data_IF_555622675380
#
_entry.id   IF_555622675380
#
_cell.length_a   1.000
_cell.length_b   1.000
_cell.length_c   1.000
_cell.angle_alpha   90.00
_cell.angle_beta   90.00
_cell.angle_gamma   90.00
#
_symmetry.space_group_name_H-M   'P 1'
#
loop_
_entity.id
_entity.type
_entity.pdbx_description
1 polymer ?
#
# COMPACT_ATOMS: atom_id res chain seq x y z
N UNK A 1 -14.47 -17.26 20.90
CA UNK A 1 -13.96 -15.98 19.55
C UNK A 1 -14.64 -14.47 20.97
N UNK A 2 -13.70 -13.99 21.57
CA UNK A 2 -14.37 -12.51 21.99
C UNK A 2 -14.72 -11.98 20.81
N UNK A 3 -16.05 -11.51 20.84
CA UNK A 3 -16.40 -10.51 19.83
C UNK A 3 -15.63 -9.38 20.29
N UNK A 4 -14.62 -8.91 19.14
CA UNK A 4 -14.15 -7.18 19.54
C UNK A 4 -14.79 -6.55 19.05
N UNK A 5 -15.59 -6.31 20.26
CA UNK A 5 -16.54 -4.73 20.36
C UNK A 5 -15.85 -3.50 19.89
N UNK A 6 -16.56 -2.87 18.80
CA UNK A 6 -15.93 -1.94 18.59
C UNK A 6 -16.18 -0.97 19.63
N UNK A 7 -15.28 -0.15 19.97
CA UNK A 7 -15.14 0.02 21.61
C UNK A 7 -15.16 1.93 21.39
N UNK A 8 -15.09 2.30 20.31
CA UNK A 8 -14.43 3.46 20.22
C UNK A 8 -15.09 4.75 18.47
N UNK A 9 -16.26 5.49 18.94
CA UNK A 9 -16.67 6.03 17.72
C UNK A 9 -15.22 6.93 17.22
N UNK A 10 -15.50 7.34 15.77
CA UNK A 10 -15.34 8.17 15.18
C UNK A 10 -15.53 9.26 14.13
N UNK A 11 -15.16 10.69 14.72
CA UNK A 11 -16.50 11.64 14.16
C UNK A 11 -16.17 11.75 12.51
N UNK A 12 -17.14 12.18 11.48
CA UNK A 12 -17.25 11.88 9.93
C UNK A 12 -17.83 13.60 9.42
N UNK A 13 -17.08 13.76 8.80
CA UNK A 13 -17.38 15.15 8.48
C UNK A 13 -16.93 14.95 6.67
N UNK A 14 -18.27 15.96 5.92
CA UNK A 14 -18.36 15.72 4.90
C UNK A 14 -17.72 17.35 4.04
N UNK A 15 -17.34 17.35 2.92
CA UNK A 15 -16.72 18.45 2.55
C UNK A 15 -17.36 18.43 0.70
N UNK A 16 -18.55 19.07 1.07
CA UNK A 16 -18.84 19.35 -0.55
C UNK A 16 -18.19 20.53 -1.23
N UNK A 17 -17.80 19.56 -2.43
CA UNK A 17 -17.71 20.37 -4.10
C UNK A 17 -18.50 20.90 -4.76
N UNK A 18 -18.76 21.73 -4.56
CA UNK A 18 -19.95 22.55 -6.18
C UNK A 18 -19.44 22.11 -7.27
N UNK A 19 -20.91 21.45 -7.69
CA UNK A 19 -19.85 21.17 -9.34
C UNK A 19 -19.77 22.36 -10.57
N UNK A 20 -20.62 23.29 -10.13
CA UNK A 20 -19.68 24.69 -10.33
C UNK A 20 -18.00 24.96 -10.43
N UNK A 21 -17.53 24.66 -8.96
CA UNK A 21 -16.24 24.75 -9.06
C UNK A 21 -15.38 23.72 -9.90
N UNK A 22 -16.04 22.39 -9.92
CA UNK A 22 -15.59 21.35 -11.03
C UNK A 22 -15.61 21.75 -12.15
N UNK A 23 -16.69 22.84 -13.15
CA UNK A 23 -16.01 23.21 -13.80
C UNK A 23 -15.57 24.64 -14.32
N UNK A 24 -15.17 25.17 -13.48
CA UNK A 24 -14.20 26.34 -13.62
C UNK A 24 -13.08 25.36 -13.93
N UNK A 25 -12.96 24.39 -13.61
CA UNK A 25 -11.22 23.75 -14.32
C UNK A 25 -11.54 23.65 -15.77
N UNK A 26 -10.44 23.63 -16.06
CA UNK A 26 -9.51 23.06 -17.07
C UNK A 26 -9.94 21.79 -17.27
N UNK A 27 -10.11 21.24 -18.49
CA UNK A 27 -10.23 19.25 -18.56
C UNK A 27 -8.84 18.93 -18.02
N UNK A 28 -7.59 19.41 -18.07
CA UNK A 28 -6.39 19.13 -17.31
C UNK A 28 -6.73 18.85 -15.89
N UNK A 29 -6.65 19.86 -15.43
CA UNK A 29 -7.01 20.43 -14.32
C UNK A 29 -8.29 19.37 -13.33
N UNK A 30 -9.26 19.08 -13.95
CA UNK A 30 -10.56 18.20 -13.64
C UNK A 30 -10.00 16.90 -13.79
N UNK A 31 -8.77 16.16 -14.72
CA UNK A 31 -7.93 15.08 -14.94
C UNK A 31 -7.14 15.00 -13.90
N UNK A 32 -6.39 15.89 -13.39
CA UNK A 32 -5.76 15.92 -12.29
C UNK A 32 -6.36 15.41 -10.75
N UNK A 33 -7.65 16.39 -10.94
CA UNK A 33 -8.20 16.24 -9.32
C UNK A 33 -8.73 14.95 -9.11
N UNK A 34 -8.98 14.31 -9.94
CA UNK A 34 -9.51 13.18 -10.29
C UNK A 34 -8.79 12.08 -10.06
N UNK A 35 -7.57 12.15 -10.77
CA UNK A 35 -6.55 11.34 -10.63
C UNK A 35 -6.18 10.94 -9.08
N UNK A 36 -5.37 12.40 -8.62
CA UNK A 36 -4.66 12.38 -7.30
C UNK A 36 -6.30 12.01 -6.62
N UNK A 37 -7.37 12.03 -6.58
CA UNK A 37 -7.96 11.79 -5.80
C UNK A 37 -7.97 10.20 -5.95
N UNK A 38 -7.84 9.56 -6.60
CA UNK A 38 -7.99 8.10 -6.85
C UNK A 38 -7.16 7.14 -6.60
N UNK A 39 -5.18 7.95 -6.74
CA UNK A 39 -4.33 7.47 -6.46
C UNK A 39 -4.21 7.51 -4.80
N UNK A 40 -4.58 8.50 -4.09
CA UNK A 40 -4.67 8.75 -2.74
C UNK A 40 -5.77 7.71 -2.27
N UNK A 41 -7.33 7.35 -2.33
CA UNK A 41 -7.69 5.86 -1.96
C UNK A 41 -7.54 4.78 -2.23
N UNK A 42 -6.42 4.78 -3.10
CA UNK A 42 -5.94 3.36 -3.40
C UNK A 42 -5.00 3.04 -2.43
N UNK A 43 -3.92 3.82 -2.31
CA UNK A 43 -2.45 3.80 -1.62
C UNK A 43 -3.33 4.18 -0.01
N UNK A 44 -4.34 4.54 0.77
CA UNK A 44 -4.61 5.03 1.69
C UNK A 44 -5.22 3.19 2.53
N UNK A 45 -5.96 2.97 0.98
CA UNK A 45 -6.50 1.70 1.50
C UNK A 45 -5.34 0.90 1.62
N UNK A 46 -4.44 0.58 0.88
CA UNK A 46 -3.53 -0.53 0.55
C UNK A 46 -2.66 -0.26 1.79
N UNK A 47 -2.36 0.83 2.42
CA UNK A 47 -1.32 1.09 3.99
C UNK A 47 -2.12 0.61 5.16
N UNK A 48 -3.66 0.55 5.22
CA UNK A 48 -4.87 0.13 5.88
C UNK A 48 -4.41 -1.38 5.24
N UNK A 49 -4.91 -2.34 4.77
CA UNK A 49 -5.15 -3.18 4.54
C UNK A 49 -3.65 -4.13 4.53
N UNK A 50 -1.93 -3.31 4.36
CA UNK A 50 -0.45 -3.88 4.93
C UNK A 50 -0.90 -3.97 6.08
N UNK A 51 -1.08 -3.14 7.45
CA UNK A 51 -1.57 -3.16 8.36
C UNK A 51 -2.23 -4.36 9.27
N UNK A 52 -3.11 -4.60 8.76
CA UNK A 52 -4.16 -5.43 8.85
C UNK A 52 -3.62 -7.11 8.49
N UNK A 53 -3.24 -6.86 7.42
CA UNK A 53 -2.31 -8.64 7.12
C UNK A 53 -1.30 -8.87 8.34
N UNK A 54 -0.74 -7.93 8.76
CA UNK A 54 0.49 -8.04 9.35
C UNK A 54 -0.03 -9.31 10.88
N UNK A 55 0.25 -10.54 11.23
CA UNK A 55 0.52 -11.28 12.20
C UNK A 55 0.45 -10.16 13.60
N UNK A 56 -0.81 -10.72 14.25
CA UNK A 56 -0.85 -9.82 15.45
C UNK A 56 -1.02 -10.46 16.89
N UNK A 57 -0.70 -11.97 16.61
CA UNK A 57 -0.79 -13.26 18.02
C UNK A 57 0.50 -13.80 18.47
N UNK A 58 0.89 -13.86 19.37
CA UNK A 58 2.04 -15.10 20.02
C UNK A 58 2.29 -16.31 19.31
N UNK A 59 1.13 -16.75 18.43
CA UNK A 59 1.38 -18.66 17.81
C UNK A 59 2.33 -18.17 17.48
N UNK A 60 3.34 -18.70 17.43
CA UNK A 60 4.65 -18.93 16.50
C UNK A 60 4.85 -19.97 15.53
N UNK A 61 3.80 -21.22 15.68
CA UNK A 61 4.11 -22.23 15.19
C UNK A 61 4.39 -22.35 13.40
N UNK A 62 4.54 -22.59 12.82
CA UNK A 62 4.69 -22.62 11.60
C UNK A 62 3.71 -22.31 10.55
N UNK A 63 3.10 -23.49 11.14
CA UNK A 63 1.38 -23.65 10.30
C UNK A 63 0.30 -21.91 10.36
N UNK A 64 0.84 -21.57 11.48
CA UNK A 64 0.08 -20.33 11.86
C UNK A 64 0.85 -19.29 10.95
N UNK A 65 1.84 -19.12 11.35
CA UNK A 65 2.62 -17.51 11.12
C UNK A 65 2.78 -17.87 9.86
N UNK A 66 3.44 -18.75 8.82
CA UNK A 66 4.40 -18.80 7.68
C UNK A 66 2.87 -18.02 6.61
N UNK A 67 1.91 -18.88 6.46
CA UNK A 67 1.01 -18.39 5.25
C UNK A 67 0.28 -16.99 5.59
N UNK A 68 0.14 -16.25 7.18
CA UNK A 68 -0.15 -15.34 7.22
C UNK A 68 1.33 -14.10 6.88
N UNK A 69 2.13 -14.34 7.31
CA UNK A 69 3.39 -13.78 6.52
C UNK A 69 3.39 -13.54 5.19
N UNK A 70 3.14 -14.69 4.65
CA UNK A 70 3.28 -14.70 3.03
C UNK A 70 1.90 -13.90 2.83
N UNK A 71 0.88 -14.19 3.10
CA UNK A 71 -0.16 -12.95 3.06
C UNK A 71 0.31 -11.63 2.65
N UNK A 72 0.98 -11.27 4.33
CA UNK A 72 1.03 -9.65 4.75
C UNK A 72 2.67 -9.44 3.32
N UNK A 73 3.13 -10.18 2.95
CA UNK A 73 4.46 -10.13 2.12
C UNK A 73 3.45 -10.27 0.39
N UNK A 74 2.42 -10.70 0.43
CA UNK A 74 1.60 -10.61 -1.18
C UNK A 74 1.20 -8.85 -0.81
N UNK A 75 0.71 -8.22 0.14
CA UNK A 75 -0.04 -6.95 0.49
C UNK A 75 1.15 -6.24 0.17
N UNK A 76 2.24 -6.68 0.88
CA UNK A 76 3.72 -5.12 0.46
C UNK A 76 3.98 -5.48 -1.25
N UNK A 77 4.15 -6.26 -1.42
CA UNK A 77 4.63 -6.50 -3.15
C UNK A 77 3.59 -5.98 -3.86
N UNK A 78 2.24 -5.83 -3.59
CA UNK A 78 1.57 -4.93 -4.01
C UNK A 78 0.82 -3.59 -4.12
N UNK A 79 1.30 -2.87 -2.52
CA UNK A 79 1.55 -1.71 -1.93
C UNK A 79 2.80 -1.06 -3.01
N UNK A 80 3.83 -2.16 -2.92
CA UNK A 80 5.13 -0.98 -3.68
C UNK A 80 4.96 -0.94 -5.25
N UNK A 81 4.15 -1.83 -5.74
CA UNK A 81 4.06 -1.59 -6.89
C UNK A 81 3.00 -0.37 -7.53
N UNK A 82 1.81 0.03 -6.45
CA UNK A 82 1.01 1.10 -6.55
C UNK A 82 1.72 2.26 -6.11
N UNK A 83 2.68 2.07 -5.39
CA UNK A 83 3.61 3.78 -5.08
C UNK A 83 4.31 3.82 -5.96
N UNK A 84 5.32 2.81 -6.75
CA UNK A 84 6.03 3.35 -7.73
C UNK A 84 4.80 3.74 -9.08
N UNK A 85 3.58 3.24 -9.46
CA UNK A 85 2.85 3.79 -10.22
C UNK A 85 1.99 5.45 -10.16
N UNK A 86 1.79 5.44 -8.92
CA UNK A 86 1.50 6.44 -8.28
C UNK A 86 2.66 7.73 -8.52
N UNK A 87 4.04 7.65 -8.21
CA UNK A 87 5.03 7.96 -8.44
C UNK A 87 5.60 8.34 -9.96
N UNK A 88 5.02 7.51 -10.90
CA UNK A 88 5.16 7.54 -12.05
C UNK A 88 4.24 8.56 -12.64
N UNK A 89 3.17 8.28 -12.17
CA UNK A 89 2.08 9.67 -12.31
C UNK A 89 2.25 11.01 -12.01
N UNK A 90 2.72 11.02 -10.62
CA UNK A 90 2.85 12.32 -10.19
C UNK A 90 4.06 12.82 -11.24
N UNK A 91 5.11 11.94 -11.91
CA UNK A 91 6.54 12.61 -12.43
C UNK A 91 6.43 13.23 -13.76
N UNK A 92 5.72 12.05 -14.63
CA UNK A 92 5.79 11.50 -15.89
C UNK A 92 4.08 11.93 -16.40
N UNK A 93 3.10 12.10 -15.99
CA UNK A 93 2.11 12.49 -16.51
C UNK A 93 2.18 14.12 -16.47
N UNK A 94 1.70 14.83 -17.84
CA UNK A 94 2.36 16.04 -18.35
C UNK A 94 1.31 17.23 -17.65
N UNK A 95 -0.01 16.35 -17.83
CA UNK A 95 -0.99 17.14 -17.35
C UNK A 95 -1.19 17.34 -15.55
N UNK A 96 -0.41 16.12 -14.78
CA UNK A 96 -0.66 15.91 -13.65
C UNK A 96 0.28 16.73 -12.51
N UNK A 97 1.89 17.09 -13.60
CA UNK A 97 2.81 17.59 -13.25
C UNK A 97 2.48 19.18 -13.70
N UNK A 98 1.77 20.00 -14.49
CA UNK A 98 1.59 21.11 -14.94
C UNK A 98 0.92 21.81 -13.56
N UNK A 99 -0.82 20.90 -13.13
CA UNK A 99 -1.52 21.06 -12.56
C UNK A 99 -0.89 21.05 -10.90
N UNK A 100 -0.07 20.37 -10.61
CA UNK A 100 0.86 20.44 -9.61
C UNK A 100 1.85 21.60 -9.23
N UNK A 101 2.45 21.86 -10.14
CA UNK A 101 3.75 22.79 -10.13
C UNK A 101 3.30 24.41 -10.51
N UNK A 102 2.22 24.22 -10.99
CA UNK A 102 1.85 25.68 -11.45
C UNK A 102 0.25 26.06 -10.76
N UNK A 103 -0.37 25.53 -9.80
CA UNK A 103 -1.84 25.44 -9.17
C UNK A 103 -1.69 24.93 -7.70
N UNK A 104 -1.09 24.27 -7.95
CA UNK A 104 -0.67 23.20 -6.17
C UNK A 104 0.20 23.73 -5.78
N UNK A 105 1.00 23.51 -6.02
CA UNK A 105 2.57 23.28 -5.05
C UNK A 105 2.96 25.08 -4.29
N UNK A 106 2.76 25.78 -5.60
CA UNK A 106 2.77 27.64 -5.12
C UNK A 106 1.81 27.85 -3.80
N UNK A 107 0.63 27.06 -3.77
CA UNK A 107 -0.09 27.13 -2.61
C UNK A 107 -0.42 26.78 -1.57
N UNK A 108 0.66 25.68 -1.62
CA UNK A 108 0.96 24.84 -0.30
C UNK A 108 2.34 25.46 0.36
N UNK A 109 2.62 25.11 1.60
CA UNK A 109 3.18 25.40 2.81
C UNK A 109 4.56 24.22 2.27
N UNK A 110 5.81 25.17 1.87
CA UNK A 110 7.07 24.28 1.38
C UNK A 110 6.48 23.96 -0.06
N UNK A 111 5.55 23.76 -0.69
CA UNK A 111 5.03 22.53 -1.42
C UNK A 111 6.15 21.68 -1.93
N UNK A 112 7.35 22.56 -2.60
CA UNK A 112 8.31 22.47 -3.86
C UNK A 112 9.02 21.25 -2.50
N UNK A 113 9.74 21.74 -1.98
CA UNK A 113 10.64 21.00 -0.76
C UNK A 113 9.99 19.40 -0.22
N UNK A 114 9.02 19.70 -0.44
CA UNK A 114 8.15 18.72 0.31
C UNK A 114 8.19 17.84 -1.02
N UNK A 115 7.85 18.22 -2.33
CA UNK A 115 7.94 17.09 -3.79
C UNK A 115 9.44 16.58 -4.24
N UNK A 116 10.12 17.26 -3.58
CA UNK A 116 11.76 16.77 -3.92
C UNK A 116 12.07 15.69 -2.60
N UNK A 117 11.26 15.94 -1.68
CA UNK A 117 12.16 15.04 -0.28
C UNK A 117 11.35 13.85 -0.71
N UNK A 118 9.88 13.53 -0.93
CA UNK A 118 9.24 12.80 -1.66
C UNK A 118 9.95 11.90 -2.63
N UNK A 119 10.54 12.76 -3.71
CA UNK A 119 10.85 12.19 -4.59
C UNK A 119 12.32 11.48 -4.37
N UNK A 120 13.09 12.29 -3.63
CA UNK A 120 14.55 11.80 -3.14
C UNK A 120 14.20 10.23 -2.56
N UNK A 121 13.17 9.89 -1.35
CA UNK A 121 12.81 8.61 -0.54
C UNK A 121 12.30 7.90 -1.31
N UNK A 122 11.70 8.37 -2.44
CA UNK A 122 11.80 7.06 -3.51
C UNK A 122 12.77 7.01 -4.28
N UNK A 123 13.74 7.81 -4.96
CA UNK A 123 14.60 7.33 -5.64
C UNK A 123 15.74 6.63 -4.65
N UNK A 124 15.80 7.31 -3.23
CA UNK A 124 16.32 5.96 -2.39
C UNK A 124 16.06 4.77 -2.23
N UNK A 125 14.55 4.32 -2.26
CA UNK A 125 13.93 2.94 -2.51
C UNK A 125 14.64 2.14 -4.12
N UNK A 126 15.73 1.87 -4.09
CA UNK A 126 16.68 1.04 -5.60
C UNK A 126 15.74 -0.52 -5.82
N UNK A 127 15.19 -0.74 -4.60
CA UNK A 127 14.48 -2.02 -4.88
C UNK A 127 12.92 -2.08 -5.15
N UNK A 128 12.32 -0.63 -5.37
CA UNK A 128 10.98 -0.18 -5.72
C UNK A 128 10.88 -0.99 -7.40
N UNK A 129 11.77 -0.63 -8.24
CA UNK A 129 11.59 -0.88 -9.78
C UNK A 129 11.79 -2.28 -10.15
N UNK A 130 12.78 -3.19 -9.10
CA UNK A 130 12.94 -4.62 -9.48
C UNK A 130 11.44 -5.36 -8.83
N UNK A 131 10.99 -4.72 -7.98
CA UNK A 131 10.11 -5.35 -7.43
C UNK A 131 8.84 -5.22 -7.93
N UNK A 132 8.40 -4.20 -8.43
CA UNK A 132 7.16 -3.97 -9.64
C UNK A 132 7.15 -4.85 -10.73
N UNK A 133 8.28 -5.03 -10.96
CA UNK A 133 8.43 -5.36 -12.47
C UNK A 133 8.81 -7.04 -12.67
N UNK A 134 9.18 -7.54 -11.43
CA UNK A 134 9.34 -9.01 -11.39
C UNK A 134 7.78 -9.71 -10.83
N UNK A 135 7.30 -8.91 -9.68
CA UNK A 135 6.69 -10.06 -8.34
C UNK A 135 4.83 -9.29 -7.92
N UNK A 136 4.87 -7.84 -8.92
CA UNK A 136 3.35 -7.37 -8.79
C UNK A 136 2.19 -7.85 -9.86
N UNK A 137 3.24 -7.37 -10.92
CA UNK A 137 1.98 -7.72 -12.30
C UNK A 137 2.26 -8.72 -12.97
N UNK A 138 3.62 -8.97 -12.76
CA UNK A 138 4.44 -10.59 -13.74
C UNK A 138 4.71 -11.36 -12.72
N UNK A 139 4.92 -12.60 -12.97
CA UNK A 139 5.34 -13.77 -12.43
C UNK A 139 6.76 -13.65 -13.21
N UNK A 140 8.01 -14.08 -12.69
CA UNK A 140 9.70 -13.98 -12.86
C UNK A 140 9.57 -15.38 -13.86
N UNK A 141 10.21 -14.49 -14.75
CA UNK A 141 11.21 -15.44 -15.76
C UNK A 141 11.76 -17.11 -14.87
N UNK A 142 12.12 -17.88 -15.78
CA UNK A 142 12.82 -19.28 -15.14
C UNK A 142 14.04 -18.53 -15.14
N UNK A 143 15.07 -17.55 -16.17
CA UNK A 143 16.34 -16.82 -15.59
C UNK A 143 16.65 -16.46 -14.86
N UNK A 144 15.31 -15.42 -14.17
CA UNK A 144 15.18 -15.09 -13.03
C UNK A 144 15.13 -16.31 -11.39
N UNK A 145 14.43 -16.79 -11.88
CA UNK A 145 14.84 -18.15 -10.34
C UNK A 145 15.32 -18.89 -10.40
N UNK A 146 16.22 -19.19 -11.41
CA UNK A 146 16.83 -20.57 -12.07
C UNK A 146 18.00 -20.25 -10.87
N UNK A 147 18.75 -19.17 -10.13
CA UNK A 147 19.71 -19.61 -8.88
C UNK A 147 18.83 -19.45 -7.89
N UNK A 148 17.55 -19.33 -7.50
CA UNK A 148 16.49 -19.50 -6.44
C UNK A 148 15.98 -21.07 -6.45
N UNK A 149 15.93 -21.69 -7.35
CA UNK A 149 15.37 -22.78 -7.38
C UNK A 149 16.33 -24.01 -7.44
N UNK A 150 17.53 -23.76 -7.31
CA UNK A 150 18.23 -24.87 -7.46
C UNK A 150 18.66 -25.40 -5.64
N UNK A 151 18.74 -26.76 -5.84
CA UNK A 151 18.65 -27.61 -4.30
C UNK A 151 20.39 -27.21 -4.06
N UNK A 152 20.55 -27.15 -2.77
CA UNK A 152 21.84 -27.30 -2.50
C UNK A 152 21.49 -27.92 -0.64
N UNK A 153 22.79 -27.93 0.22
CA UNK A 153 22.79 -28.70 1.36
C UNK A 153 22.59 -28.29 2.31
N UNK A 154 21.59 -26.85 2.27
CA UNK A 154 21.10 -25.69 3.52
C UNK A 154 19.50 -25.96 2.64
N UNK A 155 19.04 -26.63 1.92
CA UNK A 155 17.12 -26.72 1.36
C UNK A 155 17.10 -27.43 2.80
N UNK A 156 15.66 -27.09 3.20
CA UNK A 156 15.01 -27.93 4.42
C UNK A 156 13.74 -28.86 3.46
N UNK A 157 12.91 -29.61 3.89
CA UNK A 157 12.20 -30.12 3.45
C UNK A 157 10.69 -29.06 3.20
N UNK A 158 10.11 -28.88 2.05
CA UNK A 158 8.80 -28.42 1.87
C UNK A 158 7.71 -28.27 2.61
N UNK A 159 6.97 -27.54 3.04
CA UNK A 159 5.77 -27.70 3.93
C UNK A 159 4.49 -26.96 3.09
N UNK A 160 4.06 -27.83 2.83
CA UNK A 160 2.49 -28.23 2.42
C UNK A 160 0.93 -27.31 3.43
N UNK A 161 0.50 -26.24 4.21
CA UNK A 161 0.00 -26.11 4.96
C UNK A 161 -1.50 -26.19 4.53
N UNK A 162 -2.61 -27.20 5.02
CA UNK A 162 -3.78 -27.55 4.32
C UNK A 162 -4.80 -27.18 5.13
N UNK A 163 -6.04 -26.45 4.84
CA UNK A 163 -7.10 -26.63 5.79
C UNK A 163 -8.32 -27.44 4.83
N UNK A 164 -9.39 -27.42 5.03
CA UNK A 164 -10.51 -28.14 4.93
C UNK A 164 -10.74 -27.73 3.31
N UNK A 165 -10.67 -26.74 3.15
CA UNK A 165 -10.60 -26.58 1.61
C UNK A 165 -9.89 -25.59 1.08
N UNK A 166 -9.35 -25.21 -0.53
CA UNK A 166 -8.48 -24.75 -1.30
C UNK A 166 -7.90 -23.21 -0.84
N UNK A 167 -9.04 -22.47 -0.19
CA UNK A 167 -8.76 -21.31 0.20
C UNK A 167 -8.23 -21.40 1.13
N UNK A 168 -7.77 -22.57 1.72
CA UNK A 168 -6.83 -22.41 3.32
C UNK A 168 -5.96 -23.12 3.02
N UNK A 169 -5.36 -23.35 1.65
CA UNK A 169 -3.95 -23.84 1.51
C UNK A 169 -2.66 -23.16 1.07
N UNK A 170 -1.60 -23.15 1.92
CA UNK A 170 -0.60 -22.02 1.68
C UNK A 170 0.85 -23.48 1.67
N UNK A 171 1.62 -22.89 0.18
CA UNK A 171 2.76 -23.45 -0.33
C UNK A 171 4.14 -22.82 0.12
N UNK A 172 4.33 -22.88 1.01
CA UNK A 172 5.59 -22.48 1.82
C UNK A 172 6.48 -22.44 1.24
N UNK A 173 7.20 -23.23 0.70
CA UNK A 173 8.41 -23.81 -0.14
C UNK A 173 8.37 -22.60 -1.83
N UNK A 174 7.16 -22.15 -2.13
CA UNK A 174 6.96 -21.58 -3.13
C UNK A 174 7.19 -19.86 -3.05
N UNK A 175 6.86 -19.59 -1.62
CA UNK A 175 6.47 -18.17 -1.25
C UNK A 175 7.89 -17.84 -0.74
N UNK A 176 8.83 -18.70 -0.10
CA UNK A 176 10.07 -18.85 0.24
C UNK A 176 10.97 -18.41 -0.83
N UNK A 177 11.24 -19.33 -2.20
CA UNK A 177 11.47 -18.96 -3.14
C UNK A 177 11.73 -17.46 -3.92
N UNK A 178 10.22 -16.98 -3.71
CA UNK A 178 9.48 -15.63 -4.08
C UNK A 178 9.99 -14.77 -3.35
N UNK A 179 10.28 -14.75 -1.99
CA UNK A 179 10.48 -14.01 -0.86
C UNK A 179 12.34 -13.99 -1.01
N UNK A 180 13.21 -15.02 -1.29
CA UNK A 180 14.37 -14.97 -1.67
C UNK A 180 14.44 -14.06 -2.61
N UNK A 181 14.24 -14.40 -3.69
CA UNK A 181 14.31 -13.80 -4.86
C UNK A 181 14.17 -12.26 -4.44
N UNK A 182 12.98 -11.70 -3.92
CA UNK A 182 12.78 -10.34 -3.88
C UNK A 182 13.70 -9.44 -2.55
N UNK A 183 13.79 -10.37 -1.69
CA UNK A 183 15.45 -9.49 -0.64
C UNK A 183 16.25 -9.61 -1.76
N UNK A 184 16.66 -10.65 -2.38
CA UNK A 184 17.94 -10.59 -2.74
C UNK A 184 18.42 -9.37 -3.75
N UNK A 185 16.90 -8.24 -4.12
CA UNK A 185 16.78 -7.10 -4.97
C UNK A 185 17.31 -6.32 -3.96
N UNK A 186 17.59 -6.39 -2.35
CA UNK A 186 18.01 -5.49 -1.79
C UNK A 186 19.60 -5.42 -1.78
N UNK A 187 20.42 -6.38 -2.14
CA UNK A 187 22.03 -6.28 -2.25
C UNK A 187 22.32 -6.50 -0.82
N UNK A 188 20.81 -6.70 0.27
CA UNK A 188 21.71 -7.02 1.82
C UNK A 188 22.61 -8.39 1.89
N UNK A 189 23.83 -8.52 2.82
CA UNK A 189 24.16 -9.14 3.18
C UNK A 189 23.57 -10.64 3.69
N UNK A 190 22.49 -10.00 4.81
CA UNK A 190 21.29 -10.43 5.24
C UNK A 190 20.13 -10.47 4.69
N UNK A 191 19.79 -11.73 4.63
CA UNK A 191 18.38 -11.59 4.38
C UNK A 191 17.35 -11.33 5.35
N UNK A 192 17.81 -11.92 6.54
CA UNK A 192 16.65 -11.45 7.46
C UNK A 192 16.74 -10.04 8.19
N UNK A 193 17.62 -9.07 7.94
CA UNK A 193 17.64 -7.90 8.58
C UNK A 193 17.16 -6.88 6.87
N UNK A 194 17.05 -7.51 5.63
CA UNK A 194 16.45 -7.12 5.03
C UNK A 194 15.11 -6.89 4.47
N UNK A 195 14.45 -8.05 5.44
CA UNK A 195 12.95 -7.87 5.57
C UNK A 195 12.32 -7.06 6.42
N UNK A 196 13.17 -6.52 7.59
CA UNK A 196 12.82 -5.57 8.60
C UNK A 196 12.85 -4.42 7.92
N UNK A 197 14.13 -4.14 6.87
CA UNK A 197 14.37 -3.06 6.57
C UNK A 197 13.41 -2.59 5.18
N UNK A 198 13.15 -3.32 4.50
CA UNK A 198 12.36 -2.95 3.48
C UNK A 198 11.09 -3.12 4.13
N UNK A 199 10.35 -3.54 5.08
CA UNK A 199 9.06 -3.39 5.60
C UNK A 199 9.11 -1.79 5.98
N UNK A 200 10.09 -1.79 6.67
CA UNK A 200 10.13 -0.37 7.14
C UNK A 200 9.69 0.76 6.29
N UNK A 201 10.84 1.07 5.44
CA UNK A 201 11.06 1.69 4.14
C UNK A 201 9.43 1.48 3.45
N UNK A 202 8.97 0.41 3.26
CA UNK A 202 7.47 0.80 2.43
C UNK A 202 6.86 1.28 3.62
N UNK A 203 6.43 0.91 5.02
CA UNK A 203 5.58 1.96 6.01
C UNK A 203 6.08 3.47 5.54
N UNK A 204 7.05 4.10 5.71
CA UNK A 204 7.61 5.14 5.68
C UNK A 204 6.98 5.65 4.04
N UNK A 205 7.43 5.34 2.70
CA UNK A 205 7.64 5.78 2.31
C UNK A 205 6.09 5.72 1.44
N UNK A 206 4.92 4.45 2.12
CA UNK A 206 3.39 5.25 1.86
C UNK A 206 2.84 5.93 3.14
N UNK A 207 3.61 6.29 4.08
CA UNK A 207 3.13 6.97 4.85
C UNK A 207 3.34 8.93 4.39
N UNK A 208 4.85 8.51 3.79
CA UNK A 208 4.95 10.08 3.28
C UNK A 208 4.46 10.54 1.64
N UNK A 209 4.06 9.57 1.14
CA UNK A 209 3.18 9.15 0.15
C UNK A 209 1.82 9.58 0.22
N UNK A 210 1.00 9.65 1.33
CA UNK A 210 -0.22 9.28 1.56
C UNK A 210 -0.20 10.75 2.45
N UNK A 211 0.65 11.21 2.72
CA UNK A 211 0.88 12.92 3.52
C UNK A 211 0.66 14.19 2.78
N UNK A 212 1.59 13.67 1.52
CA UNK A 212 2.06 14.51 0.29
C UNK A 212 1.38 14.62 -0.33
N UNK A 213 -0.02 13.43 -0.46
CA UNK A 213 -1.12 13.79 -1.33
C UNK A 213 -2.48 13.90 -0.40
N UNK A 214 -2.43 13.50 0.99
CA UNK A 214 -3.43 14.89 1.41
C UNK A 214 -3.29 16.31 1.49
N UNK A 215 -2.10 16.93 1.83
CA UNK A 215 -2.03 18.02 1.66
C UNK A 215 -2.19 18.34 0.19
N UNK A 216 -1.72 17.79 -0.60
CA UNK A 216 -2.20 17.94 -2.50
C UNK A 216 -3.39 18.45 -2.68
N UNK A 217 -4.72 17.36 -1.96
CA UNK A 217 -5.88 17.22 -2.21
C UNK A 217 -6.23 18.66 -1.39
N UNK A 218 -6.03 18.74 -0.57
CA UNK A 218 -6.58 19.47 0.91
C UNK A 218 -6.02 20.91 -0.06
N UNK A 219 -4.80 21.49 -0.32
CA UNK A 219 -4.38 22.79 -0.88
C UNK A 219 -5.42 22.78 -2.42
N UNK A 220 -5.65 21.70 -2.82
CA UNK A 220 -6.09 21.75 -4.18
C UNK A 220 -7.51 22.20 -3.89
N UNK A 221 -8.53 21.21 -3.07
CA UNK A 221 -9.91 21.75 -2.41
C UNK A 221 -9.87 23.21 -2.09
N UNK A 222 -9.30 23.12 -1.01
CA UNK A 222 -9.66 24.34 -0.32
C UNK A 222 -8.93 25.83 -1.34
N UNK A 223 -7.79 26.27 -1.62
CA UNK A 223 -7.77 26.69 -2.26
C UNK A 223 -7.48 27.09 -3.57
N UNK A 224 -7.73 26.26 -4.64
CA UNK A 224 -8.32 26.39 -5.82
C UNK A 224 -9.57 26.22 -6.09
N UNK A 225 -10.44 25.38 -5.87
CA UNK A 225 -11.47 25.00 -5.49
C UNK A 225 -12.23 25.34 -5.51
N UNK A 226 -12.28 25.81 -3.88
CA UNK A 226 -13.54 26.42 -3.20
C UNK A 226 -12.79 28.26 -2.66
N UNK A 227 -11.64 28.66 -3.21
CA UNK A 227 -11.28 29.79 -2.83
C UNK A 227 -10.98 30.15 -1.04
N UNK A 228 -10.77 29.26 -0.20
CA UNK A 228 -10.38 29.61 0.86
C UNK A 228 -11.88 28.90 1.68
N UNK A 229 -13.09 28.81 1.09
CA UNK A 229 -14.50 28.67 1.69
C UNK A 229 -15.23 27.58 1.85
N UNK A 230 -14.39 26.53 1.71
CA UNK A 230 -14.74 25.31 2.14
C UNK A 230 -15.07 25.19 3.43
N UNK A 231 -16.03 24.84 3.79
CA UNK A 231 -16.59 24.25 5.22
C UNK A 231 -17.01 22.40 5.11
N UNK A 232 -16.36 22.04 6.36
CA UNK A 232 -16.35 20.73 6.54
C UNK A 232 -17.91 20.78 7.14
N UNK A 233 -19.02 19.85 7.22
CA UNK A 233 -19.60 19.40 7.83
C UNK A 233 -19.59 18.52 8.71
N UNK A 234 -19.93 18.35 9.99
CA UNK A 234 -20.15 17.49 10.84
C UNK A 234 -20.91 16.45 10.36
N UNK A 235 -21.14 15.31 10.19
CA UNK A 235 -22.05 14.17 9.38
C UNK A 235 -22.64 12.84 10.48
N UNK A 236 -21.60 12.95 11.46
CA UNK A 236 -22.04 11.95 12.66
C UNK A 236 -20.91 11.28 13.35
N UNK A 237 -21.22 10.35 13.78
CA UNK A 237 -20.56 9.40 14.64
C UNK A 237 -20.47 7.91 13.78
N UNK A 238 -19.31 7.53 13.43
CA UNK A 238 -19.51 6.20 13.54
C UNK A 238 -18.80 4.75 14.38
N UNK A 239 -19.28 3.61 14.73
CA UNK A 239 -18.92 3.65 15.64
C UNK A 239 -17.52 2.08 15.33
N UNK A 240 -16.09 2.03 15.26
CA UNK A 240 -15.50 1.61 14.75
C UNK A 240 -14.62 0.39 15.88
N UNK A 241 -14.04 -0.65 15.16
CA UNK A 241 -12.78 -1.80 15.42
C UNK A 241 -11.59 -0.42 15.85
N UNK A 242 -10.83 -0.95 16.75
CA UNK A 242 -9.51 -0.19 17.01
C UNK A 242 -8.41 -0.62 15.65
N UNK A 243 -7.81 0.50 15.19
CA UNK A 243 -6.66 0.22 13.92
C UNK A 243 -5.86 -1.21 14.43
N UNK A 244 -5.29 -1.14 15.48
CA UNK A 244 -4.48 -1.95 15.77
C UNK A 244 -5.06 -3.64 15.83
N UNK A 245 -6.48 -3.35 16.75
CA UNK A 245 -7.17 -4.93 16.37
C UNK A 245 -7.86 -5.43 15.46
N UNK A 246 -7.37 -4.88 14.15
CA UNK A 246 -8.11 -5.36 12.90
C UNK A 246 -7.38 -6.33 12.42
N UNK A 247 -7.87 -7.30 12.26
CA UNK A 247 -6.57 -8.24 11.23
C UNK A 247 -7.59 -8.78 10.18
N UNK A 248 -6.28 -9.40 9.12
CA UNK A 248 -7.68 -10.24 7.51
C UNK A 248 -6.78 -11.42 7.82
N UNK A 249 -7.58 -12.57 8.61
CA UNK A 249 -7.27 -13.75 8.66
C UNK A 249 -6.94 -14.69 7.23
N UNK A 250 -5.64 -15.11 7.75
CA UNK A 250 -5.18 -16.27 6.58
C UNK A 250 -6.06 -17.36 6.41
N UNK A 251 -6.18 -18.13 7.80
CA UNK A 251 -7.38 -18.94 8.16
C UNK A 251 -8.72 -18.61 8.09
N UNK A 252 -9.82 -19.30 7.48
CA UNK A 252 -10.99 -18.56 7.48
C UNK A 252 -11.66 -20.43 7.26
N UNK A 253 -13.23 -19.92 8.31
CA UNK A 253 -14.53 -20.95 8.06
C UNK A 253 -14.93 -20.70 6.54
N UNK A 254 -14.75 -21.37 5.26
CA UNK A 254 -15.88 -21.38 4.54
C UNK A 254 -16.68 -22.39 4.62
N UNK A 255 -18.07 -21.74 4.67
CA UNK A 255 -19.41 -22.29 4.52
C UNK A 255 -19.15 -23.42 3.47
N UNK A 256 -19.17 -24.81 3.43
CA UNK A 256 -19.53 -25.46 2.12
C UNK A 256 -20.27 -25.08 1.23
N UNK A 257 -20.48 -24.99 0.28
CA UNK A 257 -21.69 -24.73 -0.62
C UNK A 257 -22.44 -25.85 -0.03
N UNK A 258 -23.69 -26.27 0.08
CA UNK A 258 -24.38 -27.34 0.12
C UNK A 258 -24.88 -27.56 -0.97
N UNK A 259 -24.25 -28.88 -1.54
CA UNK A 259 -24.39 -29.47 -3.16
C UNK A 259 -25.91 -29.50 -3.17
#
# INVERSE_FOLDING_TARGET
>A
MEEVMASRSVDMYELRVPLDAVKRLSDENRFSYYLLGHIFNELMSLQKIVSFALPKHEDSRPARFRPENGQAMFMFRLASGKIREASKAIRMNKQLASTLHNLILPRMVDGQNRLVKLNAAIDAASWLIPLRNGMVFHFPSFEDWEPHVKPDDSWVDDYVFLGEQSGNTFYDGADSVAQEWMFSQLGHPNLREAVDLLIGQLVELLTEMNTFLEDVLGTFIAEVMLDGKGMQKHVGKVLCTQFDQVSIPFWTVMKSRKD
#
